data_IF_922017571581
#
_entry.id   IF_922017571581
#
_cell.length_a   1.000
_cell.length_b   1.000
_cell.length_c   1.000
_cell.angle_alpha   90.00
_cell.angle_beta   90.00
_cell.angle_gamma   90.00
#
_symmetry.space_group_name_H-M   'P 1'
#
loop_
_entity.id
_entity.type
_entity.pdbx_description
1 polymer ?
#
# COMPACT_ATOMS: atom_id res chain seq x y z
N UNK A 1 8.17 -11.85 -2.26
CA UNK A 1 8.71 -11.11 -1.40
C UNK A 1 10.30 -10.76 -2.23
N UNK A 2 9.91 -9.73 -2.73
CA UNK A 2 11.51 -9.60 -3.47
C UNK A 2 12.69 -9.00 -1.99
N UNK A 3 13.95 -9.93 -2.52
CA UNK A 3 14.93 -9.74 -1.58
C UNK A 3 15.56 -8.29 -1.58
N UNK A 4 15.98 -7.72 -0.76
CA UNK A 4 16.40 -6.58 -0.18
C UNK A 4 17.81 -5.73 -1.20
N UNK A 5 18.26 -6.90 -1.33
CA UNK A 5 19.64 -6.77 -2.42
C UNK A 5 19.22 -6.33 -3.89
N UNK A 6 17.93 -7.48 -3.76
CA UNK A 6 17.67 -6.98 -5.56
C UNK A 6 16.43 -4.92 -5.73
N UNK A 7 16.42 -4.52 -4.73
CA UNK A 7 15.83 -3.50 -4.92
C UNK A 7 16.73 -2.47 -4.94
N UNK A 8 16.76 -1.34 -5.96
CA UNK A 8 17.33 0.09 -6.53
C UNK A 8 17.94 0.65 -5.29
N UNK A 9 17.81 1.72 -5.40
CA UNK A 9 18.33 2.46 -3.87
C UNK A 9 17.50 3.55 -3.58
N UNK A 10 16.60 3.77 -4.41
CA UNK A 10 15.24 4.32 -3.96
C UNK A 10 14.26 3.62 -3.22
N UNK A 11 14.18 2.52 -3.54
CA UNK A 11 13.32 1.58 -2.80
C UNK A 11 13.64 0.92 -1.83
N UNK A 12 15.45 0.77 -1.78
CA UNK A 12 15.70 0.69 -0.24
C UNK A 12 15.72 1.47 1.02
N UNK A 13 16.21 2.93 0.61
CA UNK A 13 15.81 4.20 1.12
C UNK A 13 14.51 4.56 1.56
N UNK A 14 13.66 4.18 0.78
CA UNK A 14 12.04 4.02 0.90
C UNK A 14 11.64 3.53 2.35
N UNK A 15 12.54 2.43 2.95
CA UNK A 15 12.32 1.45 3.71
C UNK A 15 13.06 1.75 4.56
N UNK A 16 13.64 3.07 4.76
CA UNK A 16 14.66 3.15 6.14
C UNK A 16 13.64 3.92 7.18
N UNK A 17 13.78 3.04 8.19
CA UNK A 17 13.22 3.99 9.84
C UNK A 17 13.93 5.16 9.69
N UNK A 18 14.70 6.35 9.49
CA UNK A 18 14.84 7.55 10.35
C UNK A 18 16.43 7.66 9.12
N UNK A 19 15.89 8.89 9.11
CA UNK A 19 17.26 9.86 7.64
C UNK A 19 17.12 11.20 8.23
N UNK A 20 18.34 11.75 8.17
CA UNK A 20 18.64 13.30 8.41
C UNK A 20 18.00 14.15 7.28
N UNK A 21 17.91 15.31 7.48
CA UNK A 21 17.79 16.66 6.20
C UNK A 21 18.54 16.54 4.88
N UNK A 22 20.24 16.33 5.02
CA UNK A 22 20.40 15.90 4.06
C UNK A 22 20.13 15.19 3.05
N UNK A 23 19.83 13.76 3.45
CA UNK A 23 19.71 12.52 3.10
C UNK A 23 18.25 12.72 2.17
N UNK A 24 17.34 13.25 3.03
CA UNK A 24 16.26 13.13 2.43
C UNK A 24 15.93 15.02 1.25
N UNK A 25 16.81 15.77 1.24
CA UNK A 25 16.85 16.63 0.27
C UNK A 25 17.29 16.05 -0.67
N UNK A 26 18.85 15.11 -0.83
CA UNK A 26 19.27 14.41 -1.67
C UNK A 26 18.17 13.51 -2.35
N UNK A 27 17.52 12.27 -1.84
CA UNK A 27 16.34 11.68 -2.71
C UNK A 27 15.53 12.60 -3.24
N UNK A 28 14.73 13.55 -2.55
CA UNK A 28 13.85 14.49 -3.30
C UNK A 28 14.24 15.01 -4.74
N UNK A 29 15.11 15.43 -4.63
CA UNK A 29 16.47 15.24 -5.94
C UNK A 29 16.54 14.07 -6.97
N UNK A 30 16.13 13.22 -6.30
CA UNK A 30 16.82 12.03 -7.03
C UNK A 30 18.27 11.57 -7.18
N UNK A 31 18.81 11.73 -6.15
CA UNK A 31 20.10 11.53 -5.73
C UNK A 31 20.58 10.31 -4.91
N UNK A 32 22.00 9.99 -4.87
CA UNK A 32 22.01 9.09 -3.70
C UNK A 32 22.22 10.10 -2.80
N UNK A 33 21.87 9.29 -1.34
CA UNK A 33 21.61 10.03 -0.06
C UNK A 33 22.57 10.02 0.79
N UNK A 34 24.02 8.99 0.19
CA UNK A 34 24.98 9.30 0.60
C UNK A 34 26.25 10.47 -0.02
N UNK A 35 25.57 11.04 -0.75
CA UNK A 35 26.29 12.05 -2.27
C UNK A 35 27.24 13.06 -1.39
N UNK A 36 28.16 13.56 -1.29
CA UNK A 36 28.54 14.37 -0.75
C UNK A 36 28.04 15.75 -1.01
N UNK A 37 28.19 16.80 -0.72
CA UNK A 37 27.67 18.31 -1.25
C UNK A 37 27.77 18.77 -2.28
N UNK A 38 29.27 18.95 -2.06
CA UNK A 38 30.10 19.50 -3.11
C UNK A 38 30.17 18.55 -4.74
N UNK A 39 29.67 17.18 -4.84
CA UNK A 39 29.37 16.02 -5.81
C UNK A 39 28.08 16.45 -6.10
N UNK A 40 26.91 17.04 -5.90
CA UNK A 40 25.94 17.45 -6.18
C UNK A 40 25.85 17.71 -7.80
N UNK A 41 25.56 17.69 -8.86
CA UNK A 41 25.08 18.39 -10.22
C UNK A 41 24.53 19.20 -10.14
N UNK A 42 25.16 20.15 -11.26
CA UNK A 42 24.48 21.64 -11.49
C UNK A 42 23.05 21.53 -11.60
N UNK A 43 22.61 20.97 -12.58
CA UNK A 43 21.20 20.54 -12.98
C UNK A 43 20.43 20.47 -11.78
N UNK A 44 20.86 19.71 -10.55
CA UNK A 44 20.06 19.67 -9.39
C UNK A 44 20.24 20.60 -8.36
N UNK A 45 21.34 21.69 -8.62
CA UNK A 45 22.20 21.89 -7.36
C UNK A 45 21.14 23.08 -6.70
N UNK A 46 20.52 23.94 -7.45
CA UNK A 46 19.22 24.89 -7.02
C UNK A 46 18.06 24.00 -6.02
N UNK A 47 17.61 22.76 -6.42
CA UNK A 47 16.04 22.24 -6.12
C UNK A 47 16.81 21.64 -4.70
N UNK A 48 18.44 21.36 -5.22
CA UNK A 48 18.43 20.44 -3.51
C UNK A 48 18.77 22.19 -2.00
N UNK A 49 19.63 23.00 -2.64
CA UNK A 49 19.62 24.38 -2.09
C UNK A 49 17.94 24.90 -1.47
N UNK A 50 17.21 24.82 -2.31
CA UNK A 50 16.10 24.68 -1.94
C UNK A 50 15.20 24.38 -0.55
N UNK A 51 15.47 22.72 -1.12
CA UNK A 51 14.56 21.97 -0.44
C UNK A 51 15.21 21.84 0.88
N UNK A 52 16.85 21.70 1.23
CA UNK A 52 17.87 21.56 2.63
C UNK A 52 17.44 22.63 3.55
N UNK A 53 17.45 23.56 3.11
CA UNK A 53 16.90 24.81 4.04
C UNK A 53 15.73 24.74 4.37
N UNK A 54 14.65 24.77 3.62
CA UNK A 54 13.23 24.37 3.92
C UNK A 54 12.84 23.61 5.05
N UNK A 55 13.26 22.04 4.73
CA UNK A 55 13.34 21.04 5.72
C UNK A 55 13.77 21.48 6.78
N UNK A 56 15.07 21.75 7.15
CA UNK A 56 15.65 22.32 8.30
C UNK A 56 14.51 23.63 8.69
N UNK A 57 13.94 24.45 8.86
CA UNK A 57 13.06 25.30 8.70
C UNK A 57 12.11 24.95 9.74
N UNK A 58 11.06 23.94 8.69
CA UNK A 58 9.99 23.04 9.49
C UNK A 58 10.42 21.88 10.52
N UNK A 59 11.87 21.60 10.62
CA UNK A 59 12.41 20.50 11.69
C UNK A 59 12.54 21.27 12.97
N UNK A 60 12.86 22.74 12.75
CA UNK A 60 13.26 23.89 13.74
C UNK A 60 11.58 24.21 14.07
N UNK A 61 10.92 24.40 13.31
CA UNK A 61 9.32 25.02 14.28
C UNK A 61 8.53 24.14 14.67
N UNK A 62 8.62 23.01 13.69
CA UNK A 62 7.19 22.41 14.51
C UNK A 62 7.07 21.51 15.45
N UNK A 63 8.06 21.76 16.40
CA UNK A 63 8.02 20.81 17.24
C UNK A 63 8.32 19.55 17.84
N UNK A 64 7.74 18.98 16.44
CA UNK A 64 8.05 17.65 16.44
C UNK A 64 9.30 16.89 16.11
N UNK A 65 10.39 17.50 16.00
CA UNK A 65 12.09 16.77 16.01
C UNK A 65 13.05 17.33 17.36
N UNK A 66 13.23 16.12 17.63
CA UNK A 66 14.44 16.56 18.95
C UNK A 66 16.14 16.78 18.24
N UNK A 67 16.65 17.53 18.24
CA UNK A 67 17.52 18.33 17.90
C UNK A 67 18.10 18.57 16.63
N UNK A 68 19.14 18.65 15.70
CA UNK A 68 19.49 19.39 14.23
C UNK A 68 19.43 18.73 13.12
N UNK A 69 19.67 19.30 12.36
CA UNK A 69 19.69 18.53 10.66
C UNK A 69 20.78 17.71 10.32
N UNK A 70 21.17 17.06 11.38
CA UNK A 70 22.30 15.90 11.21
C UNK A 70 22.11 14.80 11.81
N UNK A 71 20.53 15.21 12.86
CA UNK A 71 20.23 13.79 13.57
C UNK A 71 19.74 13.19 12.66
N UNK A 72 19.40 11.92 12.74
CA UNK A 72 18.31 11.29 12.63
C UNK A 72 17.03 11.13 12.67
N UNK A 73 15.71 11.40 12.36
CA UNK A 73 14.65 11.63 12.69
C UNK A 73 13.62 11.01 12.19
N UNK A 74 12.14 9.82 12.66
CA UNK A 74 11.61 9.71 12.08
C UNK A 74 11.24 9.47 10.97
N UNK A 75 11.23 8.54 10.05
CA UNK A 75 11.35 8.39 8.47
C UNK A 75 9.51 8.51 8.23
N UNK A 76 8.48 8.51 9.11
CA UNK A 76 7.10 9.06 8.42
C UNK A 76 7.18 10.05 8.74
N UNK A 77 7.82 11.41 9.59
CA UNK A 77 7.56 12.53 9.79
C UNK A 77 8.26 13.25 8.84
N UNK A 78 9.34 12.56 8.72
CA UNK A 78 9.91 13.10 7.25
C UNK A 78 10.12 13.61 6.19
N UNK A 79 9.29 11.68 5.83
CA UNK A 79 8.60 11.64 4.45
C UNK A 79 7.38 12.36 4.17
N UNK A 80 6.76 12.48 5.55
CA UNK A 80 5.39 13.44 5.57
C UNK A 80 5.18 14.79 5.07
N UNK A 81 6.80 15.61 5.92
CA UNK A 81 6.67 17.06 5.72
C UNK A 81 7.38 16.86 4.36
N UNK A 82 8.14 16.02 3.46
CA UNK A 82 8.63 15.71 2.54
C UNK A 82 7.64 15.87 1.09
N UNK A 83 6.26 15.51 1.12
CA UNK A 83 4.93 15.78 0.36
C UNK A 83 4.85 16.72 -0.40
N UNK A 84 4.64 18.25 0.30
CA UNK A 84 4.87 19.41 0.01
C UNK A 84 5.73 19.42 -1.15
N UNK A 85 6.98 19.03 -0.80
CA UNK A 85 8.21 19.30 -1.76
C UNK A 85 8.70 18.54 -3.04
N UNK A 86 7.41 17.50 -2.86
CA UNK A 86 7.67 15.89 -4.55
C UNK A 86 7.89 16.81 -5.48
N UNK A 87 8.58 16.88 -6.46
CA UNK A 87 8.55 17.51 -7.93
C UNK A 87 8.39 15.72 -8.61
N UNK A 88 7.02 16.22 -9.42
CA UNK A 88 7.04 15.26 -10.72
C UNK A 88 8.09 14.87 -11.83
N UNK A 89 8.44 15.50 -11.85
CA UNK A 89 9.86 15.06 -13.13
C UNK A 89 11.09 14.81 -12.13
N UNK A 90 11.31 15.32 -11.00
CA UNK A 90 12.72 15.43 -10.18
C UNK A 90 12.40 14.33 -9.41
N UNK A 91 11.42 14.28 -8.86
CA UNK A 91 11.51 13.15 -7.29
C UNK A 91 11.27 11.46 -7.78
N UNK A 92 12.00 10.56 -7.32
CA UNK A 92 11.86 9.29 -7.49
C UNK A 92 10.22 8.95 -7.21
N UNK A 93 9.57 7.86 -8.31
CA UNK A 93 8.65 6.96 -8.03
C UNK A 93 8.79 6.39 -6.45
N UNK A 94 9.88 5.74 -5.96
CA UNK A 94 9.42 5.51 -4.67
C UNK A 94 9.75 5.82 -3.61
N UNK A 95 10.03 7.60 -3.93
CA UNK A 95 9.79 8.54 -2.87
C UNK A 95 8.97 9.21 -2.80
N UNK A 96 8.32 9.09 -3.68
CA UNK A 96 6.74 10.15 -4.20
C UNK A 96 5.98 8.92 -3.11
N UNK A 97 5.83 7.50 -3.91
CA UNK A 97 5.17 6.75 -3.11
C UNK A 97 5.30 6.62 -1.48
N UNK A 98 6.17 6.66 -0.96
CA UNK A 98 7.11 6.69 0.37
C UNK A 98 6.79 8.12 0.75
N UNK A 99 6.63 9.58 0.34
CA UNK A 99 5.81 10.88 0.82
C UNK A 99 4.33 10.22 1.56
N UNK A 100 3.63 9.68 -0.02
CA UNK A 100 1.95 9.77 0.64
C UNK A 100 1.73 8.77 1.03
N UNK A 101 2.59 7.72 1.40
CA UNK A 101 2.17 6.69 2.55
C UNK A 101 2.34 7.00 3.76
N UNK A 102 3.71 7.84 3.91
CA UNK A 102 3.76 8.77 5.32
C UNK A 102 2.89 9.40 5.65
N UNK A 103 2.08 10.40 4.75
CA UNK A 103 1.06 11.32 4.81
C UNK A 103 -0.22 10.35 5.58
N UNK A 104 -0.78 9.17 4.84
CA UNK A 104 -1.43 8.54 4.94
C UNK A 104 -1.03 8.08 6.45
N UNK A 105 -0.44 7.72 6.72
CA UNK A 105 0.14 6.45 8.06
C UNK A 105 0.33 7.62 9.45
N UNK A 106 0.47 8.69 9.24
CA UNK A 106 0.10 10.20 10.38
C UNK A 106 -1.31 10.24 10.27
N UNK A 107 -2.36 10.40 9.18
CA UNK A 107 -3.55 10.49 9.36
C UNK A 107 -4.45 9.73 10.18
N UNK A 108 -3.90 8.71 9.57
CA UNK A 108 -4.49 7.82 10.68
C UNK A 108 -4.14 7.17 12.49
N UNK A 109 -3.41 7.97 12.99
CA UNK A 109 -2.96 8.25 14.13
C UNK A 109 -4.35 8.72 15.13
N UNK A 110 -4.14 8.49 16.33
CA UNK A 110 -5.33 9.23 17.24
C UNK A 110 -4.68 10.96 17.43
N UNK A 111 -3.49 11.79 16.90
CA UNK A 111 -3.08 12.95 16.97
C UNK A 111 -2.44 13.10 15.39
N UNK A 112 -2.94 12.31 14.24
CA UNK A 112 -2.53 12.51 12.90
C UNK A 112 -2.81 13.65 12.67
N UNK A 113 -3.54 14.46 12.50
CA UNK A 113 -4.37 15.62 12.41
C UNK A 113 -3.18 17.43 12.60
N UNK A 114 -3.01 17.05 13.96
CA UNK A 114 -2.06 17.97 15.17
C UNK A 114 -0.86 17.93 13.97
N UNK A 115 -0.35 16.57 13.99
CA UNK A 115 1.12 16.35 13.33
C UNK A 115 1.01 16.89 12.04
N UNK A 116 -0.13 16.50 11.36
CA UNK A 116 0.52 17.00 9.67
C UNK A 116 0.23 18.53 9.83
N UNK A 117 -0.62 19.31 10.44
CA UNK A 117 -0.92 20.77 10.47
C UNK A 117 0.22 21.10 11.20
N UNK A 118 1.46 20.55 11.91
CA UNK A 118 2.45 21.15 12.75
C UNK A 118 3.95 20.82 11.22
N UNK A 119 3.34 20.12 10.94
CA UNK A 119 4.48 19.61 9.36
C UNK A 119 4.22 20.32 8.10
N UNK A 120 3.33 20.61 7.55
CA UNK A 120 2.27 20.98 6.55
C UNK A 120 1.64 22.17 6.62
N UNK A 121 1.15 22.61 7.70
CA UNK A 121 -0.38 23.63 7.39
C UNK A 121 -1.45 22.89 7.41
N UNK A 122 -2.36 23.83 6.97
CA UNK A 122 -3.64 23.31 6.30
C UNK A 122 -3.47 22.20 4.92
N UNK A 123 -2.63 22.58 4.22
CA UNK A 123 -2.71 21.57 3.07
C UNK A 123 -1.73 20.40 3.17
N UNK A 124 -0.94 19.92 3.99
CA UNK A 124 -0.71 18.90 4.32
C UNK A 124 -2.11 17.75 5.17
N UNK A 125 -2.47 18.70 6.58
CA UNK A 125 -3.86 18.55 6.88
C UNK A 125 -4.74 17.74 5.69
N UNK A 126 -5.11 18.88 5.04
CA UNK A 126 -6.46 18.67 3.93
C UNK A 126 -6.07 17.13 3.12
N UNK A 127 -4.79 17.36 2.68
CA UNK A 127 -4.23 15.58 1.99
C UNK A 127 -4.17 14.19 3.01
N UNK A 128 -4.00 15.05 4.24
CA UNK A 128 -4.30 13.41 5.41
C UNK A 128 -5.73 13.33 5.46
N UNK A 129 -6.79 14.06 5.35
CA UNK A 129 -8.09 13.30 5.21
C UNK A 129 -8.58 13.37 4.10
N UNK A 130 -8.16 13.29 2.99
CA UNK A 130 -8.61 12.86 2.10
C UNK A 130 -7.83 11.27 1.96
N UNK A 131 -6.68 11.15 2.57
CA UNK A 131 -6.24 9.43 2.30
C UNK A 131 -6.53 8.82 3.53
N UNK A 132 -7.08 9.24 4.56
CA UNK A 132 -7.48 8.47 5.66
C UNK A 132 -9.05 8.11 5.13
N UNK A 133 -9.93 8.90 4.22
CA UNK A 133 -11.15 8.30 3.88
C UNK A 133 -11.16 7.37 2.91
N UNK A 134 -10.27 7.79 1.85
CA UNK A 134 -9.96 7.20 0.87
C UNK A 134 -9.36 5.40 1.16
N UNK A 135 -8.56 5.47 1.87
CA UNK A 135 -8.08 4.32 2.89
C UNK A 135 -8.77 3.37 3.27
N UNK A 136 -10.09 3.90 4.01
CA UNK A 136 -11.29 3.15 4.93
C UNK A 136 -12.07 3.26 3.74
N UNK A 137 -12.49 3.33 2.59
CA UNK A 137 -13.06 3.11 1.21
C UNK A 137 -12.27 1.39 0.69
N UNK A 138 -10.51 1.58 0.63
CA UNK A 138 -9.99 0.62 0.38
C UNK A 138 -10.21 -0.63 0.72
N UNK A 139 -10.20 -0.49 2.15
CA UNK A 139 -10.14 -1.76 3.75
C UNK A 139 -11.55 -2.54 3.70
N UNK A 140 -12.52 -1.56 3.38
CA UNK A 140 -14.04 -1.98 3.06
C UNK A 140 -14.16 -2.98 1.85
N UNK A 141 -13.42 -2.49 0.61
CA UNK A 141 -13.76 -3.25 -0.39
C UNK A 141 -12.43 -4.94 -0.28
N UNK A 142 -11.25 -4.29 0.32
CA UNK A 142 -11.06 -5.73 0.29
C UNK A 142 -11.65 -6.66 1.48
N UNK A 143 -11.91 -6.17 2.81
CA UNK A 143 -12.75 -6.78 3.09
C UNK A 143 -14.21 -7.34 2.32
N UNK A 144 -14.89 -6.22 1.91
CA UNK A 144 -16.13 -7.36 0.86
C UNK A 144 -15.68 -8.15 0.46
N UNK A 145 -13.77 -7.86 -0.24
CA UNK A 145 -13.90 -9.09 -1.26
C UNK A 145 -13.71 -10.31 -0.80
N UNK A 146 -12.89 -10.39 0.47
CA UNK A 146 -12.32 -12.01 1.12
C UNK A 146 -13.67 -12.12 1.77
N UNK A 147 -14.53 -11.06 2.35
CA UNK A 147 -15.61 -11.95 2.80
C UNK A 147 -16.34 -12.96 1.62
N UNK A 148 -16.78 -12.12 0.11
CA UNK A 148 -17.22 -12.77 -0.48
C UNK A 148 -16.59 -14.24 -0.89
N UNK A 149 -15.06 -13.90 -1.25
CA UNK A 149 -14.55 -15.29 -1.29
C UNK A 149 -14.82 -16.25 0.00
N UNK A 150 -14.81 -16.43 0.76
CA UNK A 150 -15.10 -16.80 1.97
C UNK A 150 -16.65 -17.32 1.60
N UNK A 151 -17.53 -16.62 1.85
CA UNK A 151 -18.89 -17.05 1.16
C UNK A 151 -18.66 -18.16 0.39
N UNK A 152 -18.54 -17.69 -0.87
CA UNK A 152 -17.89 -18.44 -2.58
C UNK A 152 -17.81 -20.05 -2.03
N UNK A 153 -16.58 -20.12 -1.25
CA UNK A 153 -15.77 -21.03 -0.74
C UNK A 153 -16.69 -21.95 0.15
N UNK A 154 -17.99 -21.44 0.93
CA UNK A 154 -18.12 -22.41 2.12
C UNK A 154 -19.65 -22.43 1.27
N UNK A 155 -20.21 -21.99 -0.26
CA UNK A 155 -21.06 -22.37 -0.99
C UNK A 155 -20.99 -23.86 -1.69
N UNK A 156 -19.74 -23.64 -2.28
CA UNK A 156 -19.06 -24.79 -2.73
C UNK A 156 -18.88 -26.15 -1.67
N UNK A 157 -18.13 -25.84 -0.67
CA UNK A 157 -18.55 -26.97 0.27
C UNK A 157 -19.84 -27.59 0.43
N UNK A 158 -20.41 -26.61 0.57
CA UNK A 158 -21.88 -27.10 0.94
C UNK A 158 -22.50 -27.62 0.03
N UNK A 159 -22.27 -27.49 -1.28
CA UNK A 159 -22.67 -28.05 -2.20
C UNK A 159 -21.93 -29.33 -2.31
N UNK A 160 -21.17 -29.79 -2.10
CA UNK A 160 -20.06 -30.51 -2.12
C UNK A 160 -20.44 -31.57 -1.04
N UNK A 161 -21.22 -30.87 0.19
CA UNK A 161 -21.74 -31.56 1.20
C UNK A 161 -23.14 -31.81 1.08
N UNK A 162 -24.01 -31.25 0.45
CA UNK A 162 -25.50 -31.38 0.15
C UNK A 162 -25.44 -32.67 -0.82
N UNK A 163 -24.60 -32.68 -2.07
CA UNK A 163 -24.78 -33.29 -3.12
C UNK A 163 -24.16 -34.55 -3.61
N UNK A 164 -23.23 -34.49 -2.78
CA UNK A 164 -21.85 -35.89 -2.28
C UNK A 164 -20.91 -35.83 -3.59
N UNK A 165 -21.16 -37.62 -3.66
CA UNK A 165 -20.49 -37.92 -4.64
C UNK A 165 -20.32 -37.04 -6.33
N UNK A 166 -20.87 -36.83 -6.76
CA UNK A 166 -20.80 -36.44 -8.27
C UNK A 166 -20.24 -34.79 -7.74
N UNK A 167 -20.53 -34.20 -7.07
CA UNK A 167 -19.78 -32.31 -6.54
C UNK A 167 -18.12 -33.16 -5.64
N UNK A 168 -17.69 -34.12 -5.35
CA UNK A 168 -17.04 -34.51 -4.64
C UNK A 168 -16.85 -34.39 -3.14
N UNK A 169 -16.27 -34.06 -2.15
CA UNK A 169 -16.22 -33.79 -0.54
C UNK A 169 -16.14 -32.74 -0.23
N UNK A 170 -16.44 -32.55 0.73
CA UNK A 170 -16.23 -30.46 1.85
C UNK A 170 -14.65 -30.49 1.80
N UNK A 171 -14.24 -31.65 1.71
CA UNK A 171 -12.82 -31.09 1.25
C UNK A 171 -11.91 -30.75 0.03
N UNK A 172 -12.80 -32.03 -0.51
CA UNK A 172 -12.05 -31.53 -2.42
C UNK A 172 -13.16 -31.94 -3.31
N UNK A 173 -13.28 -30.50 -3.19
CA UNK A 173 -14.90 -30.68 -4.08
C UNK A 173 -14.26 -30.55 -5.71
N UNK A 174 -15.50 -31.01 -6.54
CA UNK A 174 -14.81 -31.41 -7.77
C UNK A 174 -15.37 -29.82 -8.75
N UNK A 175 -14.58 -29.76 -8.65
CA UNK A 175 -14.51 -27.89 -9.53
C UNK A 175 -15.36 -28.15 -11.36
N UNK A 176 -14.84 -29.29 -11.73
CA UNK A 176 -15.22 -29.26 -12.74
C UNK A 176 -16.79 -29.89 -12.92
N UNK A 177 -17.05 -30.71 -12.06
CA UNK A 177 -19.04 -31.05 -12.29
C UNK A 177 -19.60 -29.16 -11.83
N UNK A 178 -19.00 -28.63 -10.87
CA UNK A 178 -19.54 -27.47 -10.08
C UNK A 178 -19.76 -26.57 -11.58
N UNK A 179 -17.99 -26.60 -11.96
CA UNK A 179 -18.52 -25.09 -13.57
C UNK A 179 -19.93 -25.73 -14.19
N UNK A 180 -18.99 -27.38 -14.67
CA UNK A 180 -20.35 -27.53 -16.03
C UNK A 180 -21.73 -27.36 -15.60
N UNK A 181 -22.15 -27.48 -14.48
CA UNK A 181 -23.27 -27.18 -13.57
C UNK A 181 -23.90 -25.72 -13.97
N UNK A 182 -22.80 -24.84 -13.24
CA UNK A 182 -22.80 -23.64 -13.35
C UNK A 182 -23.36 -22.75 -15.04
N UNK A 183 -22.83 -23.11 -15.59
CA UNK A 183 -22.61 -22.84 -17.35
C UNK A 183 -23.77 -23.26 -17.79
N UNK A 184 -24.26 -24.55 -17.56
CA UNK A 184 -25.83 -25.16 -17.91
C UNK A 184 -27.18 -23.89 -17.00
N UNK A 185 -26.69 -23.77 -16.22
CA UNK A 185 -27.73 -22.57 -14.96
C UNK A 185 -27.56 -21.26 -16.02
N UNK A 186 -26.44 -21.05 -16.02
CA UNK A 186 -26.52 -19.76 -16.59
C UNK A 186 -27.37 -19.33 -18.26
N UNK A 187 -26.94 -20.60 -18.72
CA UNK A 187 -27.62 -20.90 -19.89
C UNK A 187 -29.16 -20.92 -19.63
N UNK A 188 -29.55 -22.16 -18.70
CA UNK A 188 -31.12 -21.86 -18.95
C UNK A 188 -31.83 -20.86 -18.20
N UNK A 189 -30.77 -19.82 -17.63
CA UNK A 189 -31.54 -18.29 -17.12
C UNK A 189 -31.11 -17.14 -17.89
N UNK A 190 -30.59 -17.72 -19.28
CA UNK A 190 -30.20 -16.55 -20.47
C UNK A 190 -29.07 -15.44 -19.77
N UNK A 191 -27.57 -16.07 -18.44
CA UNK A 191 -27.13 -15.26 -18.09
C UNK A 191 -25.62 -15.18 -18.94
N UNK A 192 -25.00 -14.10 -19.33
CA UNK A 192 -23.98 -14.27 -20.16
C UNK A 192 -22.78 -15.08 -19.51
N UNK A 193 -22.04 -16.02 -20.18
CA UNK A 193 -21.08 -16.25 -19.52
C UNK A 193 -19.85 -16.10 -19.40
N UNK A 194 -19.79 -14.82 -19.22
CA UNK A 194 -18.91 -13.99 -19.19
C UNK A 194 -18.33 -14.18 -17.47
N UNK A 195 -16.79 -14.56 -17.64
CA UNK A 195 -16.73 -14.53 -16.03
C UNK A 195 -16.85 -16.31 -15.89
N UNK A 196 -17.85 -16.58 -16.18
CA UNK A 196 -17.94 -17.95 -15.87
C UNK A 196 -16.64 -19.29 -17.03
N UNK A 197 -15.59 -18.29 -17.83
CA UNK A 197 -14.75 -19.15 -18.12
C UNK A 197 -13.67 -20.12 -17.07
N UNK A 198 -13.57 -21.49 -17.46
CA UNK A 198 -13.01 -22.49 -16.60
C UNK A 198 -12.12 -21.89 -16.43
N UNK A 199 -11.01 -21.27 -16.44
CA UNK A 199 -9.53 -20.52 -15.89
C UNK A 199 -10.52 -19.75 -14.91
N UNK A 200 -11.38 -18.88 -15.09
CA UNK A 200 -11.98 -18.16 -14.07
C UNK A 200 -12.34 -18.56 -12.67
N UNK A 201 -12.91 -19.53 -12.95
CA UNK A 201 -14.51 -20.64 -12.05
C UNK A 201 -13.02 -21.31 -11.67
N UNK A 202 -12.56 -22.10 -11.89
CA UNK A 202 -11.01 -22.41 -11.23
C UNK A 202 -10.14 -21.72 -10.11
N UNK A 203 -10.04 -20.78 -10.58
CA UNK A 203 -9.21 -19.58 -9.77
C UNK A 203 -9.43 -19.06 -8.47
N UNK A 204 -11.15 -18.63 -8.79
CA UNK A 204 -11.92 -18.13 -7.93
C UNK A 204 -12.02 -18.89 -6.53
N UNK A 205 -12.51 -20.35 -6.90
CA UNK A 205 -12.95 -21.27 -5.91
C UNK A 205 -11.14 -21.80 -5.53
N UNK A 206 -10.73 -21.40 -6.39
CA UNK A 206 -8.78 -22.22 -5.45
C UNK A 206 -8.59 -20.98 -4.60
N UNK A 207 -8.73 -19.76 -5.26
CA UNK A 207 -8.38 -18.66 -3.82
C UNK A 207 -9.57 -19.44 -2.72
N UNK A 208 -10.87 -18.40 -2.57
CA UNK A 208 -11.72 -18.88 -2.07
C UNK A 208 -11.45 -20.30 -0.72
N UNK A 209 -10.86 -21.42 -1.35
CA UNK A 209 -10.86 -22.43 -0.21
C UNK A 209 -9.32 -22.24 0.31
N UNK A 210 -8.67 -21.64 -0.31
CA UNK A 210 -7.41 -21.15 0.11
C UNK A 210 -7.45 -20.51 1.86
N UNK A 211 -8.61 -19.49 1.22
CA UNK A 211 -9.01 -18.43 2.18
C UNK A 211 -9.57 -19.38 3.80
N UNK A 212 -10.53 -20.07 3.07
CA UNK A 212 -11.19 -20.76 4.20
C UNK A 212 -10.13 -21.65 4.89
N UNK A 213 -9.03 -22.14 4.22
CA UNK A 213 -8.00 -23.21 4.57
C UNK A 213 -7.31 -21.75 5.45
N UNK A 214 -6.80 -20.66 5.37
CA UNK A 214 -5.97 -20.07 6.16
C UNK A 214 -7.25 -19.65 7.46
N UNK A 215 -7.70 -19.35 7.19
CA UNK A 215 -8.87 -18.55 8.84
C UNK A 215 -9.24 -19.81 9.95
N UNK A 216 -9.02 -21.37 9.31
CA UNK A 216 -9.43 -22.15 9.77
C UNK A 216 -8.05 -22.57 10.75
N UNK A 217 -6.86 -22.56 9.98
CA UNK A 217 -5.51 -23.00 10.84
C UNK A 217 -4.92 -21.98 11.57
N UNK A 218 -5.09 -20.35 11.16
CA UNK A 218 -4.48 -19.45 11.64
C UNK A 218 -5.06 -18.22 12.70
N UNK A 219 -6.22 -17.95 12.71
CA UNK A 219 -7.21 -17.54 12.96
C UNK A 219 -7.63 -18.03 14.80
N UNK A 220 -7.53 -19.57 14.55
CA UNK A 220 -8.01 -20.27 15.99
C UNK A 220 -6.71 -19.76 17.07
#
# INVERSE_FOLDING_TARGET
MVSFIKLGIFEREAKTPALNTKQLSLLLCGLNPDLRTEEIPSDKKLAYDIYHPYIGKIIKTSGLFGGGNSQLHNADHMFALAYLLVDEELTPQPIKDRCLKAVATIANKNNGKEILSKLGGEELLAKGVELSKNQRGMHRKEDEKANTEVLLGLLVKLLAKKVGHSYGTVEKPQISTIHNDLCKLADEKGIPLNGLSRSTIYKKIGDSNNCIDYLINYIK
#
